data_IF_521169377401
#
_entry.id   IF_521169377401
#
_cell.length_a   1.000
_cell.length_b   1.000
_cell.length_c   1.000
_cell.angle_alpha   90.00
_cell.angle_beta   90.00
_cell.angle_gamma   90.00
#
_symmetry.space_group_name_H-M   'P 1'
#
loop_
_entity.id
_entity.type
_entity.pdbx_description
1 polymer ?
#
# COMPACT_ATOMS: atom_id res chain seq x y z
N UNK A 1 21.09 8.53 -2.63
CA UNK A 1 20.81 7.30 -3.50
C UNK A 1 19.09 7.37 -3.88
N UNK A 2 19.08 7.12 -5.07
CA UNK A 2 17.27 6.46 -5.62
C UNK A 2 16.87 5.22 -5.26
N UNK A 3 15.66 5.95 -4.43
CA UNK A 3 15.33 4.21 -3.66
C UNK A 3 13.40 4.57 -3.98
N UNK A 4 12.82 3.48 -3.68
CA UNK A 4 11.10 3.68 -3.22
C UNK A 4 10.94 3.06 -2.18
N UNK A 5 9.81 3.59 -2.07
CA UNK A 5 9.06 3.13 -0.58
C UNK A 5 6.99 2.85 -1.01
N UNK A 6 7.06 2.50 -0.05
CA UNK A 6 5.35 2.10 0.24
C UNK A 6 4.98 2.05 1.66
N UNK A 7 4.10 2.73 2.02
CA UNK A 7 3.44 2.64 3.27
C UNK A 7 1.79 2.15 2.78
N UNK A 8 1.54 1.36 4.07
CA UNK A 8 0.03 1.11 4.07
C UNK A 8 -0.50 0.93 5.68
N UNK A 9 -1.72 1.64 5.27
CA UNK A 9 -2.65 2.00 6.92
C UNK A 9 -3.52 1.31 6.66
N UNK A 10 -3.89 1.35 7.80
CA UNK A 10 -5.34 0.34 8.06
C UNK A 10 -5.96 1.34 9.20
N UNK A 11 -6.80 1.96 8.82
CA UNK A 11 -7.65 3.01 9.61
C UNK A 11 -7.07 4.19 10.28
N UNK A 12 -6.13 4.33 9.15
CA UNK A 12 -5.18 5.64 9.58
C UNK A 12 -3.74 5.36 10.38
N UNK A 13 -4.42 3.99 11.05
CA UNK A 13 -2.33 3.18 11.49
C UNK A 13 -1.50 2.43 10.21
N UNK A 14 -0.28 2.84 10.76
CA UNK A 14 0.60 2.56 9.63
C UNK A 14 1.22 0.67 10.31
N UNK A 15 0.58 0.35 9.07
CA UNK A 15 0.97 -1.50 9.58
C UNK A 15 2.21 -1.82 8.44
N UNK A 16 2.31 -1.72 7.69
CA UNK A 16 3.66 -1.49 6.58
C UNK A 16 4.67 -0.11 6.61
N UNK A 17 5.40 -0.60 6.07
CA UNK A 17 6.56 0.67 5.68
C UNK A 17 7.75 0.03 4.90
N UNK A 18 8.30 -0.15 3.71
CA UNK A 18 9.67 -0.27 3.06
C UNK A 18 9.77 0.77 2.65
N UNK A 19 10.94 0.52 2.48
CA UNK A 19 12.29 1.59 1.62
C UNK A 19 12.64 0.30 1.09
N UNK A 20 13.17 0.67 -0.53
CA UNK A 20 14.12 0.13 -1.30
C UNK A 20 15.06 1.04 -1.98
N UNK A 21 16.17 0.32 -2.07
CA UNK A 21 18.07 1.10 -2.75
C UNK A 21 17.38 0.57 -4.52
N UNK A 22 17.80 1.73 -5.48
CA UNK A 22 17.75 1.73 -6.43
C UNK A 22 16.33 1.11 -7.28
N UNK A 23 16.00 -0.05 -8.34
CA UNK A 23 14.86 0.07 -8.76
C UNK A 23 14.15 -1.88 -8.50
N UNK A 24 14.59 -1.56 -7.09
CA UNK A 24 14.00 -2.93 -6.50
C UNK A 24 12.52 -2.87 -6.51
N UNK A 25 11.86 -3.61 -6.83
CA UNK A 25 10.00 -3.55 -6.46
C UNK A 25 10.01 -4.01 -4.77
N UNK A 26 9.29 -3.27 -4.40
CA UNK A 26 8.72 -3.52 -2.89
C UNK A 26 7.46 -4.30 -3.03
N UNK A 27 7.53 -5.17 -1.95
CA UNK A 27 6.18 -5.77 -2.21
C UNK A 27 5.48 -5.68 -0.28
N UNK A 28 4.15 -6.05 -0.37
CA UNK A 28 3.67 -6.10 0.98
C UNK A 28 2.44 -7.41 0.90
N UNK A 29 2.24 -8.05 1.35
CA UNK A 29 0.88 -9.45 1.73
C UNK A 29 0.82 -9.13 2.99
N UNK A 30 -0.21 -9.44 3.44
CA UNK A 30 -0.81 -9.34 4.44
C UNK A 30 -2.58 -10.22 4.50
N UNK A 31 -2.66 -10.63 5.74
CA UNK A 31 -4.07 -11.09 6.07
C UNK A 31 -4.51 -10.27 6.79
N UNK A 32 -5.75 -9.12 6.88
CA UNK A 32 -6.31 -8.38 7.77
C UNK A 32 -8.06 -8.92 8.07
N UNK A 33 -7.83 -8.86 9.52
CA UNK A 33 -9.43 -9.38 10.06
C UNK A 33 -10.09 -7.94 9.98
N UNK A 34 -11.40 -8.53 9.14
CA UNK A 34 -12.50 -7.90 9.01
C UNK A 34 -13.27 -7.49 10.57
N UNK A 35 -14.07 -6.97 10.74
CA UNK A 35 -15.43 -6.57 11.66
C UNK A 35 -16.30 -7.76 11.32
N UNK A 36 -16.57 -8.72 12.39
CA UNK A 36 -17.70 -9.11 12.44
C UNK A 36 -19.22 -7.71 12.58
N UNK A 37 -19.95 -7.89 11.64
CA UNK A 37 -21.18 -6.84 11.30
C UNK A 37 -20.85 -5.85 10.38
N UNK A 38 -21.55 -4.79 10.70
CA UNK A 38 -21.29 -3.16 10.54
C UNK A 38 -19.83 -2.88 11.00
N UNK A 39 -19.05 -2.77 10.01
CA UNK A 39 -17.48 -2.03 9.73
C UNK A 39 -17.38 -1.98 8.61
N UNK A 40 -16.37 -0.76 8.71
CA UNK A 40 -15.57 -0.59 7.43
C UNK A 40 -14.20 -0.97 8.14
N UNK A 41 -13.40 -1.34 6.50
CA UNK A 41 -11.96 -1.44 6.75
C UNK A 41 -11.19 -0.35 6.05
N UNK A 42 -10.57 0.61 6.14
CA UNK A 42 -10.12 1.47 5.12
C UNK A 42 -8.79 1.28 5.01
N UNK A 43 -8.12 0.85 4.01
CA UNK A 43 -6.95 0.64 3.32
C UNK A 43 -5.99 1.36 2.65
N UNK A 44 -5.06 2.40 3.31
CA UNK A 44 -4.66 3.32 2.16
C UNK A 44 -3.37 3.08 1.91
N UNK A 45 -2.93 2.85 0.73
CA UNK A 45 -1.47 3.02 0.06
C UNK A 45 -0.86 3.73 -0.75
N UNK A 46 -0.10 4.14 0.53
CA UNK A 46 0.83 5.46 -0.30
C UNK A 46 2.22 5.06 -0.94
N UNK A 47 2.41 4.98 -1.63
CA UNK A 47 3.70 5.15 -2.89
C UNK A 47 5.08 6.06 -2.69
N UNK A 48 5.84 6.07 -2.76
CA UNK A 48 7.01 7.62 -2.95
C UNK A 48 8.02 6.87 -3.41
N UNK A 49 8.65 7.92 -4.17
CA UNK A 49 10.06 7.95 -4.32
C UNK A 49 10.94 9.07 -3.23
N UNK A 50 12.00 8.34 -2.71
CA UNK A 50 13.24 8.53 -2.30
C UNK A 50 14.47 9.12 -2.74
N UNK A 51 14.77 10.06 -2.65
CA UNK A 51 15.97 10.13 -3.21
C UNK A 51 15.86 12.26 -4.08
N UNK A 52 17.07 12.75 -4.80
CA UNK A 52 17.44 13.99 -5.21
C UNK A 52 16.47 13.75 -5.96
N UNK A 53 16.46 15.51 -6.42
CA UNK A 53 15.67 16.18 -7.43
C UNK A 53 16.13 15.36 -9.28
N UNK A 54 15.36 14.33 -9.51
CA UNK A 54 15.89 13.75 -11.04
C UNK A 54 16.05 11.89 -10.70
N UNK A 55 15.36 11.47 -9.57
CA UNK A 55 15.07 10.33 -9.00
C UNK A 55 13.72 10.12 -10.29
N UNK A 56 13.72 8.79 -11.03
CA UNK A 56 12.85 8.76 -11.67
C UNK A 56 11.46 8.47 -11.54
N UNK A 57 10.27 8.94 -11.94
CA UNK A 57 8.83 8.77 -11.40
C UNK A 57 8.54 6.90 -11.06
N UNK A 58 7.67 6.56 -9.91
CA UNK A 58 7.11 5.24 -10.17
C UNK A 58 5.91 5.47 -11.48
N UNK A 59 6.26 4.28 -12.01
CA UNK A 59 5.52 3.97 -13.39
C UNK A 59 4.54 2.74 -12.80
N UNK A 60 4.43 1.88 -12.31
CA UNK A 60 3.80 0.81 -12.00
C UNK A 60 3.66 0.86 -10.04
N UNK A 61 2.30 0.80 -10.26
CA UNK A 61 1.89 0.61 -8.84
C UNK A 61 0.68 -0.65 -9.31
N UNK A 62 0.48 -1.62 -8.46
CA UNK A 62 -0.43 -2.77 -8.37
C UNK A 62 -0.68 -3.34 -7.15
N UNK A 63 -2.53 -2.93 -7.06
CA UNK A 63 -2.94 -3.24 -5.82
C UNK A 63 -4.10 -4.48 -5.84
N UNK A 64 -4.03 -5.84 -4.75
CA UNK A 64 -4.76 -6.61 -4.87
C UNK A 64 -5.27 -6.75 -3.85
N UNK A 65 -6.51 -6.03 -3.91
CA UNK A 65 -7.36 -6.89 -2.40
C UNK A 65 -8.04 -7.84 -2.50
N UNK A 66 -8.36 -8.79 -1.86
CA UNK A 66 -9.27 -9.88 -2.14
C UNK A 66 -10.05 -10.11 -0.62
N UNK A 67 -11.42 -9.71 -0.66
CA UNK A 67 -12.69 -9.83 0.23
C UNK A 67 -13.56 -11.16 -0.02
N UNK A 68 -13.09 -12.20 0.70
CA UNK A 68 -14.38 -13.18 0.94
C UNK A 68 -15.68 -12.46 0.29
N UNK A 69 -16.36 -11.27 0.49
CA UNK A 69 -17.55 -10.96 0.30
C UNK A 69 -17.02 -10.12 -0.67
N UNK A 70 -17.84 -9.97 -1.91
CA UNK A 70 -17.69 -9.41 -2.90
C UNK A 70 -18.55 -7.90 -2.93
N UNK A 71 -19.63 -7.93 -2.09
CA UNK A 71 -20.40 -6.30 -1.63
C UNK A 71 -19.22 -5.71 -0.82
N UNK A 72 -19.49 -4.03 -0.81
CA UNK A 72 -18.34 -2.84 -0.10
C UNK A 72 -17.20 -3.15 -0.01
N UNK A 73 -16.46 -3.30 -1.33
CA UNK A 73 -15.21 -2.74 -1.56
C UNK A 73 -15.55 -1.55 -2.82
N UNK A 74 -14.78 -0.53 -2.27
CA UNK A 74 -15.16 0.75 -2.53
C UNK A 74 -13.28 1.20 -2.77
N UNK A 75 -12.88 1.90 -3.80
CA UNK A 75 -11.68 2.39 -4.41
C UNK A 75 -11.97 4.12 -4.64
N UNK A 76 -11.28 4.71 -4.13
CA UNK A 76 -11.47 6.24 -4.15
C UNK A 76 -9.89 6.66 -4.43
#
# INVERSE_FOLDING_TARGET
YTGYGFEVRKNGVLIASRETKGAIPGSYSAVIDMPSGRGSVTLEFKIFQKGNQGAGNITDCTVIVTKKAASGISIR
#
